data_IF_978810029798
#
_entry.id   IF_978810029798
#
_cell.length_a   1.000
_cell.length_b   1.000
_cell.length_c   1.000
_cell.angle_alpha   90.00
_cell.angle_beta   90.00
_cell.angle_gamma   90.00
#
_symmetry.space_group_name_H-M   'P 1'
#
loop_
_entity.id
_entity.type
_entity.pdbx_description
1 polymer ?
#
# COMPACT_ATOMS: atom_id res chain seq x y z
N UNK A 1 6.22 -18.76 15.76
CA UNK A 1 4.80 -19.04 15.65
C UNK A 1 4.69 -19.64 14.77
N UNK A 2 3.40 -20.71 14.57
CA UNK A 2 2.77 -21.19 13.68
C UNK A 2 2.09 -20.09 12.75
N UNK A 3 2.07 -20.49 11.33
CA UNK A 3 1.14 -19.38 10.11
C UNK A 3 0.02 -18.56 11.04
N UNK A 4 -0.89 -19.88 11.65
CA UNK A 4 -2.14 -19.19 11.79
C UNK A 4 -2.46 -18.35 13.09
N UNK A 5 -1.64 -18.62 14.05
CA UNK A 5 -1.34 -17.17 15.39
C UNK A 5 -0.44 -15.92 14.55
N UNK A 6 0.12 -15.94 13.65
CA UNK A 6 1.02 -14.83 13.10
C UNK A 6 -0.20 -14.18 12.27
N UNK A 7 -0.79 -14.90 11.43
CA UNK A 7 -2.20 -14.16 10.75
C UNK A 7 -2.97 -13.73 11.29
N UNK A 8 -3.66 -14.23 12.40
CA UNK A 8 -4.21 -13.30 13.53
C UNK A 8 -3.89 -12.34 14.09
N UNK A 9 -1.88 -12.22 14.79
CA UNK A 9 -1.64 -11.15 15.13
C UNK A 9 -1.53 -10.00 13.72
N UNK A 10 -1.11 -10.21 12.51
CA UNK A 10 -1.61 -9.27 11.67
C UNK A 10 -3.09 -8.44 12.01
N UNK A 11 -3.95 -9.89 11.56
CA UNK A 11 -5.23 -9.22 11.06
C UNK A 11 -6.11 -7.92 12.69
N UNK A 12 -5.45 -8.69 13.99
CA UNK A 12 -5.82 -7.73 14.91
C UNK A 12 -5.29 -6.71 14.98
N UNK A 13 -3.85 -6.37 14.63
CA UNK A 13 -2.79 -5.58 15.06
C UNK A 13 -3.27 -4.46 13.52
N UNK A 14 -3.74 -4.87 12.26
CA UNK A 14 -4.49 -3.90 11.42
C UNK A 14 -5.83 -3.55 11.98
N UNK A 15 -6.50 -4.47 12.28
CA UNK A 15 -7.84 -3.72 13.09
C UNK A 15 -7.82 -2.60 14.13
N UNK A 16 -6.88 -2.86 15.05
CA UNK A 16 -6.56 -1.77 15.81
C UNK A 16 -5.89 -0.50 15.23
N UNK A 17 -5.03 -0.49 14.45
CA UNK A 17 -4.71 0.80 13.28
C UNK A 17 -5.97 1.30 12.88
N UNK A 18 -6.52 0.37 12.02
CA UNK A 18 -7.77 0.81 11.25
C UNK A 18 -8.48 1.82 11.92
N UNK A 19 -9.44 1.33 13.15
CA UNK A 19 -10.24 2.18 14.40
C UNK A 19 -9.31 3.06 14.88
N UNK A 20 -8.13 3.28 15.20
CA UNK A 20 -7.24 4.27 15.66
C UNK A 20 -7.21 5.68 14.51
N UNK A 21 -6.51 5.33 13.04
CA UNK A 21 -6.37 5.93 11.83
C UNK A 21 -7.49 6.60 11.43
N UNK A 22 -8.94 5.91 11.36
CA UNK A 22 -9.90 6.00 10.77
C UNK A 22 -9.90 6.47 9.34
N UNK A 23 -8.62 5.46 8.27
CA UNK A 23 -8.60 6.16 6.73
C UNK A 23 -9.97 5.76 6.31
N UNK A 24 -10.16 6.77 4.90
CA UNK A 24 -11.09 6.26 4.20
C UNK A 24 -11.69 5.43 3.40
N UNK A 25 -10.09 4.90 3.07
CA UNK A 25 -9.15 3.63 2.41
C UNK A 25 -8.10 3.13 2.29
N UNK A 26 -8.09 1.89 2.31
CA UNK A 26 -6.66 1.06 1.98
C UNK A 26 -6.16 0.70 1.21
N UNK A 27 -5.12 1.37 0.45
CA UNK A 27 -3.97 1.20 -0.80
C UNK A 27 -3.48 -0.16 -0.34
N UNK A 28 -3.28 -1.20 -1.06
CA UNK A 28 -2.95 -2.51 -1.23
C UNK A 28 -1.66 -2.71 -2.53
N UNK A 29 -0.80 -3.29 -2.48
CA UNK A 29 0.20 -3.76 -3.38
C UNK A 29 -0.89 -4.97 -3.87
N UNK A 30 -0.58 -5.28 -5.34
CA UNK A 30 -0.96 -6.21 -6.17
C UNK A 30 -0.01 -7.31 -6.03
N UNK A 31 -0.20 -8.48 -6.09
CA UNK A 31 1.07 -9.52 -5.78
C UNK A 31 0.90 -10.09 -7.39
N UNK A 32 1.70 -9.70 -8.04
CA UNK A 32 2.79 -10.57 -8.97
C UNK A 32 2.97 -12.02 -9.13
N UNK A 33 3.12 -12.57 -10.02
CA UNK A 33 3.75 -14.13 -10.04
C UNK A 33 5.32 -14.04 -9.40
N UNK A 34 5.36 -14.34 -8.34
CA UNK A 34 5.81 -15.05 -7.53
C UNK A 34 7.10 -16.18 -8.05
N UNK A 35 8.49 -15.67 -8.17
CA UNK A 35 9.79 -16.46 -8.67
C UNK A 35 9.60 -18.02 -7.56
N UNK A 36 9.16 -17.74 -6.30
CA UNK A 36 8.50 -19.22 -5.14
C UNK A 36 7.49 -18.97 -4.75
N UNK A 37 6.61 -20.43 -5.37
CA UNK A 37 5.46 -20.65 -5.15
C UNK A 37 4.63 -20.66 -3.62
N UNK A 38 6.31 -21.21 -2.66
CA UNK A 38 5.82 -20.96 -1.08
C UNK A 38 5.56 -20.08 -0.44
N UNK A 39 6.58 -19.11 -1.11
CA UNK A 39 6.75 -17.49 -0.29
C UNK A 39 5.68 -16.62 -0.88
N UNK A 40 4.99 -17.13 -1.97
CA UNK A 40 3.57 -16.86 -2.77
C UNK A 40 2.10 -16.95 -1.96
N UNK A 41 2.84 -18.24 -1.04
CA UNK A 41 1.33 -18.83 -1.05
C UNK A 41 1.17 -18.43 0.52
N UNK A 42 2.51 -18.19 1.25
CA UNK A 42 2.70 -17.18 2.56
C UNK A 42 2.28 -15.78 2.22
N UNK A 43 2.76 -15.01 1.42
CA UNK A 43 2.31 -13.77 1.05
C UNK A 43 0.82 -13.81 0.82
N UNK A 44 0.23 -14.52 0.26
CA UNK A 44 -1.21 -14.50 -0.45
C UNK A 44 -1.91 -14.77 1.10
N UNK A 45 -1.41 -15.05 2.02
CA UNK A 45 -2.55 -15.32 2.86
C UNK A 45 -2.32 -13.98 4.31
N UNK A 46 -0.61 -13.49 3.95
CA UNK A 46 -1.15 -12.56 4.72
C UNK A 46 -1.98 -11.31 4.26
N UNK A 47 -1.56 -11.09 2.92
CA UNK A 47 -2.39 -10.07 2.51
C UNK A 47 -4.07 -10.48 2.29
N UNK A 48 -4.35 -11.56 2.56
CA UNK A 48 -5.81 -11.90 2.35
C UNK A 48 -6.43 -11.52 4.07
N UNK A 49 -5.54 -11.68 5.16
CA UNK A 49 -5.94 -11.30 6.39
C UNK A 49 -6.47 -9.68 6.41
N UNK A 50 -5.02 -8.83 5.82
CA UNK A 50 -5.09 -7.68 6.05
C UNK A 50 -6.04 -7.11 5.10
N UNK A 51 -6.81 -7.94 3.92
CA UNK A 51 -7.97 -7.35 3.30
C UNK A 51 -9.24 -7.24 4.09
N UNK A 52 -9.33 -8.69 4.85
CA UNK A 52 -10.14 -8.60 5.58
C UNK A 52 -10.25 -7.93 6.68
N UNK A 53 -9.26 -7.53 7.71
CA UNK A 53 -9.52 -6.35 8.53
C UNK A 53 -9.63 -5.20 7.28
N UNK A 54 -9.42 -4.70 6.64
CA UNK A 54 -10.24 -3.74 6.01
C UNK A 54 -11.69 -4.32 5.72
N UNK A 55 -12.06 -5.06 5.43
CA UNK A 55 -13.39 -5.22 4.38
C UNK A 55 -14.22 -5.08 5.68
N UNK A 56 -13.80 -5.66 6.61
CA UNK A 56 -14.69 -6.10 8.22
C UNK A 56 -14.83 -4.78 8.89
N UNK A 57 -14.12 -3.34 8.48
CA UNK A 57 -14.55 -2.28 8.90
C UNK A 57 -14.83 -1.34 7.84
N UNK A 58 -15.58 -1.99 6.86
CA UNK A 58 -16.32 -1.13 5.73
C UNK A 58 -15.35 -0.60 5.19
N UNK A 59 -14.00 -0.68 5.03
CA UNK A 59 -13.09 0.07 4.25
C UNK A 59 -13.31 -0.01 2.52
N UNK A 60 -12.90 0.61 2.21
CA UNK A 60 -12.42 0.28 0.37
C UNK A 60 -11.07 -0.13 0.28
N UNK A 61 -10.78 -1.33 -0.51
CA UNK A 61 -9.98 -1.17 -0.64
C UNK A 61 -9.86 -0.94 -2.77
N UNK A 62 -7.86 -0.53 -2.38
CA UNK A 62 -7.59 -0.20 -3.91
C UNK A 62 -6.02 -0.76 -3.87
N UNK A 63 -6.45 -1.18 -5.39
CA UNK A 63 -4.74 -2.13 -5.78
C UNK A 63 -3.95 -1.44 -6.53
N UNK A 64 -2.50 -1.51 -6.25
CA UNK A 64 -2.04 -0.73 -7.34
C UNK A 64 -0.86 -2.05 -7.91
N UNK A 65 -0.43 -2.18 -9.14
CA UNK A 65 0.90 -2.76 -9.16
C UNK A 65 1.99 -2.02 -8.96
N UNK A 66 3.35 -2.50 -8.49
CA UNK A 66 4.64 -1.95 -7.94
C UNK A 66 4.88 -1.16 -8.71
N UNK A 67 4.94 -0.99 -10.15
CA UNK A 67 5.13 -0.38 -11.14
C UNK A 67 4.39 1.17 -10.96
N UNK A 68 3.06 1.03 -10.52
CA UNK A 68 2.10 2.07 -10.59
C UNK A 68 2.63 2.95 -9.43
N UNK A 69 2.73 2.40 -7.96
CA UNK A 69 3.31 2.85 -7.26
C UNK A 69 4.75 3.44 -7.40
N UNK A 70 5.86 2.46 -7.95
CA UNK A 70 7.06 3.62 -8.23
C UNK A 70 6.96 4.26 -9.44
N UNK A 71 6.13 4.27 -10.23
CA UNK A 71 5.65 5.82 -11.34
C UNK A 71 5.26 7.00 -10.69
N UNK A 72 4.27 6.88 -9.78
CA UNK A 72 3.60 7.76 -8.89
C UNK A 72 4.57 8.95 -7.86
N UNK A 73 5.86 7.48 -7.29
CA UNK A 73 6.33 8.28 -6.05
C UNK A 73 7.30 8.52 -6.28
N UNK A 74 8.11 8.02 -7.59
CA UNK A 74 9.68 8.28 -8.24
C UNK A 74 9.48 8.69 -9.66
N UNK A 75 8.73 8.73 -10.41
CA UNK A 75 7.97 8.99 -11.77
C UNK A 75 8.98 7.95 -12.57
N UNK A 76 9.55 6.51 -12.39
CA UNK A 76 9.81 5.62 -13.26
C UNK A 76 9.29 4.67 -12.24
N UNK A 77 8.72 3.59 -13.11
CA UNK A 77 8.03 2.58 -12.92
C UNK A 77 9.26 1.02 -12.10
N UNK A 78 10.57 1.44 -12.68
CA UNK A 78 11.81 0.35 -12.85
C UNK A 78 12.11 1.11 -11.50
N UNK A 79 12.18 1.79 -10.76
CA UNK A 79 13.14 2.57 -9.84
C UNK A 79 12.87 1.51 -8.85
N UNK A 80 14.41 1.70 -8.19
CA UNK A 80 14.63 0.91 -7.00
C UNK A 80 14.56 1.17 -5.57
N UNK A 81 14.47 0.00 -4.68
CA UNK A 81 14.36 0.27 -3.35
C UNK A 81 14.46 1.71 -2.43
N UNK A 82 15.85 2.25 -3.05
CA UNK A 82 16.38 3.40 -2.00
C UNK A 82 16.13 4.37 -2.46
N UNK A 83 15.63 4.60 -4.17
CA UNK A 83 15.12 5.76 -4.73
C UNK A 83 13.70 5.76 -3.75
N UNK A 84 13.20 5.19 -4.15
CA UNK A 84 11.01 4.86 -3.13
C UNK A 84 11.52 5.28 -1.65
N UNK A 85 12.67 5.26 -1.10
CA UNK A 85 12.55 4.64 0.06
C UNK A 85 13.31 6.83 0.56
N UNK A 86 14.14 7.26 -0.39
CA UNK A 86 14.21 8.43 -0.36
C UNK A 86 13.35 9.62 -0.80
N UNK A 87 12.65 9.49 -1.80
CA UNK A 87 11.36 9.62 -2.19
C UNK A 87 10.19 9.83 -0.99
N UNK A 88 10.42 9.11 -0.32
CA UNK A 88 8.88 8.86 0.98
C UNK A 88 9.62 10.46 2.11
N UNK A 89 10.89 10.01 2.33
CA UNK A 89 11.54 10.89 3.16
C UNK A 89 11.25 12.41 2.11
N UNK A 90 11.86 12.86 1.19
CA UNK A 90 11.51 13.96 0.95
C UNK A 90 10.08 14.51 0.73
N UNK A 91 9.03 13.34 0.51
CA UNK A 91 7.95 13.72 -0.15
C UNK A 91 6.52 14.13 1.16
N UNK A 92 7.05 13.41 1.93
CA UNK A 92 6.59 13.25 3.57
C UNK A 92 7.49 14.24 4.80
N UNK A 93 8.23 14.97 4.08
CA UNK A 93 9.15 15.78 4.80
C UNK A 93 9.68 15.17 5.93
N UNK A 94 10.24 13.91 6.18
CA UNK A 94 10.24 12.83 7.51
C UNK A 94 11.88 13.21 7.33
N UNK A 95 12.73 13.49 8.81
CA UNK A 95 13.45 13.62 9.31
C UNK A 95 14.71 12.13 8.69
N UNK A 96 14.48 11.00 9.07
CA UNK A 96 15.38 10.14 8.29
C UNK A 96 14.55 9.25 7.54
N UNK A 97 15.33 8.44 7.04
CA UNK A 97 14.61 7.14 5.44
C UNK A 97 14.00 6.67 6.58
N UNK A 98 12.82 6.04 6.43
CA UNK A 98 11.87 5.18 6.84
C UNK A 98 12.60 4.04 6.29
N UNK A 99 12.40 2.81 7.34
CA UNK A 99 12.34 1.49 6.91
C UNK A 99 12.01 0.99 5.72
N UNK A 100 12.51 -0.19 5.17
CA UNK A 100 12.18 -0.04 3.83
C UNK A 100 10.73 -0.75 3.36
N UNK A 101 10.05 -2.01 4.82
CA UNK A 101 8.84 -2.07 4.50
C UNK A 101 7.73 -0.70 4.84
N UNK A 102 7.99 0.25 5.96
CA UNK A 102 7.55 1.55 5.86
C UNK A 102 7.56 2.23 4.88
N UNK A 103 8.51 2.47 4.22
CA UNK A 103 8.51 3.37 2.92
C UNK A 103 7.78 2.43 1.48
N UNK A 104 7.41 1.27 1.63
CA UNK A 104 7.10 0.77 0.66
C UNK A 104 5.51 0.77 0.98
N UNK A 105 4.95 -0.01 2.53
CA UNK A 105 3.57 0.74 2.75
C UNK A 105 3.11 2.33 2.43
N UNK A 106 4.17 3.66 2.55
CA UNK A 106 3.86 4.98 2.70
C UNK A 106 4.04 5.12 1.09
N UNK A 107 4.64 4.64 -0.17
CA UNK A 107 4.54 4.71 -1.19
C UNK A 107 3.07 4.22 -1.78
N UNK A 108 2.59 3.28 -1.13
CA UNK A 108 1.14 2.77 -1.71
C UNK A 108 -0.04 3.80 -1.50
N UNK A 109 0.49 4.65 -0.26
CA UNK A 109 -0.98 5.60 0.47
C UNK A 109 -0.76 6.80 -0.29
N UNK A 110 0.86 7.04 -0.84
CA UNK A 110 0.51 8.49 -1.42
C UNK A 110 0.72 7.98 -3.02
N UNK A 111 0.78 6.88 -3.46
CA UNK A 111 0.09 6.63 -4.94
C UNK A 111 -1.27 6.86 -4.81
N UNK A 112 -2.44 6.50 -4.06
CA UNK A 112 -3.69 6.25 -4.09
C UNK A 112 -4.08 8.00 -4.02
N UNK A 113 -3.28 8.93 -3.05
CA UNK A 113 -3.62 9.84 -2.52
C UNK A 113 -3.52 11.03 -4.15
N UNK A 114 -2.34 10.67 -4.73
CA UNK A 114 -2.08 11.20 -5.95
C UNK A 114 -3.27 10.92 -7.40
N UNK A 115 -3.43 9.30 -7.10
CA UNK A 115 -4.73 9.10 -8.42
C UNK A 115 -5.83 9.87 -7.68
N UNK A 116 -6.38 9.88 -6.24
CA UNK A 116 -7.34 10.87 -6.52
C UNK A 116 -7.45 12.35 -6.83
N UNK A 117 -6.19 12.47 -6.07
CA UNK A 117 -6.02 14.07 -6.45
C UNK A 117 -6.14 14.43 -8.15
N UNK A 118 -5.21 13.58 -9.01
CA UNK A 118 -5.61 13.88 -10.28
C UNK A 118 -6.77 13.21 -11.16
N UNK A 119 -7.84 12.02 -10.57
CA UNK A 119 -9.24 12.16 -10.84
C UNK A 119 -9.72 13.35 -10.87
N UNK A 120 -10.19 14.06 -9.45
CA UNK A 120 -10.47 15.52 -9.04
C UNK A 120 -10.23 16.07 -9.64
N UNK A 121 -8.64 16.61 -10.23
CA UNK A 121 -8.84 17.46 -10.92
C UNK A 121 -9.33 17.21 -12.69
N UNK A 122 -9.44 15.79 -12.84
CA UNK A 122 -9.51 15.93 -14.40
C UNK A 122 -11.34 16.46 -14.48
N UNK A 123 -12.00 15.83 -13.43
CA UNK A 123 -13.40 16.13 -12.92
C UNK A 123 -13.67 17.57 -13.22
N UNK A 124 -12.85 18.57 -12.19
CA UNK A 124 -12.96 19.45 -12.07
C UNK A 124 -12.84 20.08 -13.31
N UNK A 125 -12.21 20.07 -14.46
CA UNK A 125 -12.02 20.30 -15.91
C UNK A 125 -12.68 19.63 -16.80
N UNK A 126 -13.66 18.77 -16.55
CA UNK A 126 -15.00 18.66 -17.30
C UNK A 126 -14.40 17.50 -18.38
N UNK A 127 -13.14 16.59 -17.70
CA UNK A 127 -12.09 16.02 -18.84
C UNK A 127 -12.76 14.54 -17.88
N UNK A 128 -13.47 14.55 -17.49
CA UNK A 128 -13.89 12.95 -16.97
C UNK A 128 -14.85 12.50 -17.64
N UNK A 129 -14.79 11.30 -18.39
CA UNK A 129 -15.50 10.50 -18.63
C UNK A 129 -16.67 9.92 -18.21
#
# INVERSE_FOLDING_TARGET
GDLGGRLKALYSRLTVLIEQTRPDVVSIERVFLAKNPQSALVLGHARGAAMLAAVNNDLPIVEYSATEIKKAVVGKGRADKQQVQHMMRVLLSLTTNPEVDAADALAAAVCHAYQLQYANTLKRAGLSK
#
